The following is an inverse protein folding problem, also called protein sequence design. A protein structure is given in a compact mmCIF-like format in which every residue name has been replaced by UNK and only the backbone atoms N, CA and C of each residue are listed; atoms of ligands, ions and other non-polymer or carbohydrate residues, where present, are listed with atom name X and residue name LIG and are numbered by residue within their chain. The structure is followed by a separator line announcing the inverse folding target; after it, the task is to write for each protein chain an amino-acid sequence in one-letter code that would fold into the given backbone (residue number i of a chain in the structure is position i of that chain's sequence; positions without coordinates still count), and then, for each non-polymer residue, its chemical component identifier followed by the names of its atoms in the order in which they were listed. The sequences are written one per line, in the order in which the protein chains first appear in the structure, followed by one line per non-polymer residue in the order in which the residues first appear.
data_IF_188291888619
#
_entry.id   IF_188291888619
#
_cell.length_a   1.000
_cell.length_b   1.000
_cell.length_c   1.000
_cell.angle_alpha   90.00
_cell.angle_beta   90.00
_cell.angle_gamma   90.00
#
_symmetry.space_group_name_H-M   'P 1'
#
loop_
_entity.id
_entity.type
_entity.pdbx_description
1 polymer ?
#
# COMPACT_ATOMS: atom_id res chain seq x y z
N UNK A 1 49.67 19.94 -2.93
CA UNK A 1 47.98 19.49 -4.15
C UNK A 1 46.99 19.09 -2.76
N UNK A 2 46.13 20.32 -2.94
CA UNK A 2 44.86 20.72 -2.19
C UNK A 2 43.91 19.26 -2.72
N UNK A 3 43.29 18.16 -1.48
CA UNK A 3 42.53 17.33 -1.72
C UNK A 3 41.55 17.71 -1.82
N UNK A 4 40.31 17.79 -2.91
CA UNK A 4 39.20 17.98 -2.46
C UNK A 4 38.25 17.39 -1.41
N UNK A 5 37.62 17.75 -0.47
CA UNK A 5 37.05 17.13 0.47
C UNK A 5 36.23 16.18 0.00
N UNK A 6 36.31 14.25 0.66
CA UNK A 6 35.41 13.40 0.21
C UNK A 6 33.93 14.14 0.78
N UNK A 7 33.07 14.27 -0.63
CA UNK A 7 31.84 14.66 0.02
C UNK A 7 31.11 12.91 -0.30
N UNK A 8 31.14 12.31 0.36
CA UNK A 8 29.85 11.17 1.03
C UNK A 8 28.60 11.37 0.68
N UNK A 9 28.31 10.95 -0.42
CA UNK A 9 26.47 11.42 -1.00
C UNK A 9 26.07 10.34 0.16
N UNK A 10 25.02 11.31 0.49
CA UNK A 10 23.76 10.92 1.85
C UNK A 10 23.02 9.81 0.65
N UNK A 11 23.17 9.24 1.39
CA UNK A 11 22.30 7.45 1.08
C UNK A 11 20.74 7.92 1.71
N UNK A 12 19.93 8.85 1.21
CA UNK A 12 19.08 9.21 1.87
C UNK A 12 17.80 8.55 0.71
N UNK A 13 16.88 7.96 1.05
CA UNK A 13 15.70 7.41 0.47
C UNK A 13 14.90 8.72 -0.12
N UNK A 14 14.86 9.29 -0.75
CA UNK A 14 13.62 10.38 -1.57
C UNK A 14 12.74 9.71 -1.79
N UNK A 15 12.00 10.14 -0.86
CA UNK A 15 10.16 9.60 -1.27
C UNK A 15 9.75 11.18 -1.72
N UNK A 16 9.56 10.32 -2.84
CA UNK A 16 8.17 11.62 -3.65
C UNK A 16 7.06 11.43 -3.27
N UNK A 17 6.58 12.58 -2.15
CA UNK A 17 5.62 12.32 -1.89
C UNK A 17 4.57 13.13 -2.98
N UNK A 18 3.53 12.38 -3.41
CA UNK A 18 2.44 12.55 -4.04
C UNK A 18 0.97 12.98 -3.94
N UNK A 19 0.07 13.96 -3.71
CA UNK A 19 -1.03 14.11 -3.74
C UNK A 19 -1.87 13.16 -3.73
N UNK A 20 -2.82 12.46 -3.10
CA UNK A 20 -3.81 12.02 -2.97
C UNK A 20 -4.98 12.44 -4.89
N UNK A 21 -5.23 11.18 -5.41
CA UNK A 21 -6.16 11.48 -6.19
C UNK A 21 -7.42 12.41 -5.97
N UNK A 22 -8.35 12.88 -6.44
CA UNK A 22 -9.64 13.37 -5.78
C UNK A 22 -10.42 12.40 -5.29
N UNK A 23 -10.13 11.14 -6.10
CA UNK A 23 -11.54 9.77 -5.28
C UNK A 23 -10.37 9.16 -4.10
N UNK A 24 -9.63 9.66 -3.46
CA UNK A 24 -9.51 9.00 -2.24
C UNK A 24 -9.13 10.05 -1.22
N UNK A 25 -9.67 10.07 -0.13
CA UNK A 25 -9.22 11.10 1.05
C UNK A 25 -8.41 11.52 1.13
N UNK A 26 -8.19 12.91 1.32
CA UNK A 26 -7.35 13.61 1.24
C UNK A 26 -6.40 13.90 2.19
N UNK A 27 -6.61 13.40 3.58
CA UNK A 27 -6.36 13.64 4.73
C UNK A 27 -5.53 12.47 5.81
N UNK A 28 -4.79 11.89 6.11
CA UNK A 28 -4.59 10.70 7.14
C UNK A 28 -5.76 10.64 7.76
N UNK A 29 -5.97 11.55 8.88
CA UNK A 29 -6.80 11.57 9.36
C UNK A 29 -8.72 11.25 9.59
N UNK A 30 -8.99 11.53 7.85
CA UNK A 30 -10.36 10.77 7.59
C UNK A 30 -10.10 9.78 6.91
N UNK A 31 -8.92 9.40 6.39
CA UNK A 31 -8.88 7.88 5.55
C UNK A 31 -8.58 6.61 6.65
N UNK A 32 -8.38 7.10 8.14
CA UNK A 32 -8.34 6.28 8.97
C UNK A 32 -9.60 6.40 9.81
N UNK A 33 -10.53 7.39 9.75
CA UNK A 33 -11.60 7.52 10.48
C UNK A 33 -13.03 6.82 8.98
N UNK A 34 -12.39 6.49 8.03
CA UNK A 34 -13.42 5.71 7.28
C UNK A 34 -12.93 4.09 7.18
N UNK A 35 -11.33 4.20 7.53
CA UNK A 35 -11.12 2.78 7.87
C UNK A 35 -11.71 2.04 9.15
N UNK A 36 -11.64 2.89 9.99
CA UNK A 36 -11.54 2.21 11.24
C UNK A 36 -14.07 2.16 11.01
N UNK A 37 -14.53 2.80 10.22
CA UNK A 37 -15.90 2.23 10.17
C UNK A 37 -16.05 1.60 9.29
N UNK A 38 -15.28 0.94 8.24
CA UNK A 38 -15.20 -0.16 7.45
C UNK A 38 -15.26 -1.51 8.20
N UNK A 39 -14.16 -1.28 9.28
CA UNK A 39 -13.99 -2.52 10.08
C UNK A 39 -15.39 -3.04 11.03
N UNK A 40 -15.78 -1.94 11.69
CA UNK A 40 -16.58 -1.84 12.52
C UNK A 40 -18.13 -2.69 11.30
N UNK A 41 -18.01 -2.05 9.83
CA UNK A 41 -19.16 -2.42 8.83
C UNK A 41 -19.05 -3.86 8.98
N UNK A 42 -17.88 -4.60 8.39
CA UNK A 42 -17.52 -5.83 8.21
C UNK A 42 -17.57 -6.68 9.41
N UNK A 43 -17.50 -6.02 10.83
CA UNK A 43 -17.26 -6.94 11.84
C UNK A 43 -19.22 -7.50 11.98
N UNK A 44 -19.73 -6.30 11.76
CA UNK A 44 -21.52 -6.50 11.96
C UNK A 44 -22.53 -7.15 10.88
N UNK A 45 -21.91 -6.91 9.82
CA UNK A 45 -22.30 -7.30 8.97
C UNK A 45 -22.09 -8.64 7.72
N UNK A 46 -20.64 -8.88 8.14
CA UNK A 46 -19.74 -10.40 8.02
C UNK A 46 -20.21 -10.51 6.34
N UNK A 47 -19.85 -9.66 5.63
CA UNK A 47 -19.60 -10.05 4.20
C UNK A 47 -18.77 -11.71 3.91
N UNK A 48 -19.17 -11.86 2.76
CA UNK A 48 -18.27 -13.56 2.92
C UNK A 48 -17.40 -12.77 1.65
N UNK A 49 -15.92 -13.16 1.40
CA UNK A 49 -15.03 -12.95 0.19
C UNK A 49 -14.94 -14.44 -0.14
N UNK A 50 -14.93 -14.55 -1.63
CA UNK A 50 -14.88 -13.57 -2.67
C UNK A 50 -16.20 -12.60 -3.52
N UNK A 51 -16.35 -11.50 -3.20
CA UNK A 51 -17.42 -11.25 -3.57
C UNK A 51 -17.68 -10.51 -5.02
N UNK A 52 -18.33 -10.72 -5.70
CA UNK A 52 -18.88 -9.65 -7.24
C UNK A 52 -18.31 -8.33 -6.39
N UNK A 53 -17.66 -7.42 -7.84
CA UNK A 53 -17.56 -6.07 -7.62
C UNK A 53 -18.52 -5.12 -7.32
N UNK A 54 -20.00 -5.66 -8.49
CA UNK A 54 -21.07 -4.53 -8.16
C UNK A 54 -21.84 -5.46 -6.60
N UNK A 55 -21.46 -6.13 -6.17
CA UNK A 55 -21.92 -6.48 -4.81
C UNK A 55 -21.53 -5.97 -3.75
N UNK A 56 -19.78 -5.27 -3.79
CA UNK A 56 -18.67 -5.00 -3.08
C UNK A 56 -19.13 -3.49 -3.50
N UNK A 57 -19.65 -2.92 -4.66
CA UNK A 57 -20.18 -1.68 -4.61
C UNK A 57 -21.13 -1.43 -3.66
N UNK A 58 -22.17 -2.24 -3.59
CA UNK A 58 -23.59 -1.87 -2.79
C UNK A 58 -23.05 -2.07 -1.22
N UNK A 59 -22.20 -2.31 -0.82
CA UNK A 59 -22.20 -2.36 0.53
C UNK A 59 -21.28 -0.92 0.83
N UNK A 60 -19.92 -0.52 -0.31
CA UNK A 60 -19.40 0.69 -0.35
C UNK A 60 -20.51 2.05 0.15
N UNK A 61 -21.51 1.77 -1.11
CA UNK A 61 -22.07 2.71 -1.19
C UNK A 61 -23.39 2.74 -0.24
N UNK A 62 -23.59 2.03 1.04
CA UNK A 62 -23.91 2.35 2.32
C UNK A 62 -23.26 2.48 3.30
N UNK A 63 -21.68 2.07 3.33
CA UNK A 63 -20.86 2.99 4.30
C UNK A 63 -20.72 4.34 4.03
N UNK A 64 -20.77 5.08 2.42
CA UNK A 64 -20.55 5.88 2.29
C UNK A 64 -21.45 6.69 2.74
N UNK A 65 -22.86 6.08 2.36
CA UNK A 65 -24.01 6.70 2.72
C UNK A 65 -24.39 7.17 5.03
N UNK A 66 -23.92 6.11 5.35
CA UNK A 66 -23.78 6.21 6.36
C UNK A 66 -22.70 7.10 7.15
N UNK A 67 -21.64 7.24 6.17
CA UNK A 67 -20.50 8.60 7.25
C UNK A 67 -20.78 9.72 6.33
N UNK A 68 -22.08 10.20 5.66
CA UNK A 68 -22.36 11.08 4.57
C UNK A 68 -20.99 11.83 3.93
N UNK A 69 -20.21 11.26 3.66
CA UNK A 69 -18.75 11.44 2.89
C UNK A 69 -19.29 11.42 1.25
N UNK A 70 -18.12 12.21 0.37
CA UNK A 70 -18.44 12.08 -0.46
C UNK A 70 -18.62 11.01 -1.33
N UNK A 71 -19.41 11.22 -2.06
CA UNK A 71 -19.97 9.73 -2.95
C UNK A 71 -18.21 8.98 -4.16
N UNK A 72 -17.15 10.29 -4.64
CA UNK A 72 -16.51 9.72 -5.74
C UNK A 72 -15.64 8.54 -4.72
N UNK A 73 -15.86 8.46 -3.29
CA UNK A 73 -14.69 7.75 -2.37
C UNK A 73 -15.43 6.53 -2.36
N UNK A 74 -16.91 6.06 -3.23
CA UNK A 74 -17.00 4.62 -3.36
C UNK A 74 -15.91 3.15 -3.67
N UNK A 75 -15.15 3.85 -4.28
CA UNK A 75 -14.12 2.51 -5.02
C UNK A 75 -13.52 2.55 -3.87
N UNK A 76 -12.66 3.73 -2.70
CA UNK A 76 -11.61 3.35 -2.07
C UNK A 76 -12.20 2.78 -0.70
N UNK A 77 -13.95 3.07 -0.69
CA UNK A 77 -14.31 2.11 0.86
C UNK A 77 -14.49 0.77 0.46
N UNK A 78 -15.03 0.45 -1.03
CA UNK A 78 -14.98 -0.89 -1.48
C UNK A 78 -13.28 -1.85 -1.72
N UNK A 79 -12.31 -1.18 -1.66
CA UNK A 79 -11.14 -1.58 -1.55
C UNK A 79 -10.70 -1.63 -0.19
N UNK A 80 -10.92 -0.96 0.81
CA UNK A 80 -11.00 -1.06 2.38
C UNK A 80 -11.88 -2.39 3.05
N UNK A 81 -13.41 -2.38 2.63
CA UNK A 81 -13.99 -3.48 2.99
C UNK A 81 -13.70 -4.54 2.41
N UNK A 82 -13.20 -4.86 1.35
CA UNK A 82 -12.81 -5.72 0.93
C UNK A 82 -11.28 -6.60 1.37
N UNK A 83 -10.54 -5.40 1.48
CA UNK A 83 -9.33 -5.71 2.45
C UNK A 83 -9.65 -6.23 3.82
N UNK A 84 -10.72 -5.97 4.71
CA UNK A 84 -11.23 -6.26 5.76
C UNK A 84 -11.74 -7.24 5.44
N UNK A 85 -12.47 -7.85 4.81
CA UNK A 85 -12.99 -9.01 4.36
C UNK A 85 -11.91 -10.05 4.27
N UNK A 86 -10.53 -9.79 4.20
CA UNK A 86 -9.52 -11.05 3.64
C UNK A 86 -9.09 -10.73 4.61
N UNK A 87 -8.74 -10.12 5.84
CA UNK A 87 -7.72 -9.64 6.81
C UNK A 87 -7.53 -10.24 7.50
N UNK A 88 -8.32 -11.41 8.08
CA UNK A 88 -7.97 -12.94 8.84
C UNK A 88 -7.72 -13.85 7.99
N UNK A 89 -7.76 -14.41 7.05
CA UNK A 89 -7.81 -15.10 6.36
C UNK A 89 -5.99 -14.91 6.01
N UNK A 90 -5.79 -13.66 5.83
CA UNK A 90 -4.50 -13.60 5.39
C UNK A 90 -3.35 -13.58 6.59
N UNK A 91 -3.70 -12.83 7.59
CA UNK A 91 -3.21 -13.30 8.66
C UNK A 91 -2.95 -14.48 9.60
N UNK A 92 -3.58 -15.90 8.80
CA UNK A 92 -3.28 -16.74 9.14
C UNK A 92 -2.68 -17.29 8.99
N UNK A 93 -2.16 -16.98 7.70
CA UNK A 93 -1.16 -17.62 6.29
C UNK A 93 0.25 -17.37 7.35
N UNK A 94 0.99 -18.23 7.13
CA UNK A 94 2.79 -17.97 7.99
C UNK A 94 3.33 -17.04 7.53
N UNK A 95 4.36 -16.49 8.26
CA UNK A 95 5.02 -15.13 7.25
C UNK A 95 5.57 -15.93 6.02
N UNK A 96 6.66 -16.71 6.35
CA UNK A 96 7.33 -17.43 5.27
C UNK A 96 6.31 -18.07 3.99
N UNK A 97 5.20 -17.81 4.10
CA UNK A 97 3.77 -18.31 3.04
C UNK A 97 3.45 -16.69 2.42
N UNK A 98 3.72 -15.91 2.93
CA UNK A 98 3.32 -14.89 2.20
C UNK A 98 4.21 -14.15 0.87
N UNK A 99 3.92 -13.84 0.20
CA UNK A 99 4.29 -12.77 -1.10
C UNK A 99 3.71 -11.42 -1.24
N UNK A 100 5.23 -10.53 -0.60
CA UNK A 100 5.25 -9.18 -0.87
C UNK A 100 5.91 -8.68 -2.65
N UNK A 101 4.76 -8.52 -2.88
CA UNK A 101 4.67 -8.17 -4.47
C UNK A 101 4.65 -6.21 -4.48
N UNK A 102 6.27 -5.57 -4.74
CA UNK A 102 6.39 -4.43 -4.72
C UNK A 102 6.23 -4.09 -5.99
N UNK A 103 5.60 -2.88 -6.41
CA UNK A 103 5.94 -2.25 -7.94
C UNK A 103 7.23 -1.68 -7.95
N UNK A 104 7.76 -2.22 -9.84
CA UNK A 104 9.60 -1.57 -9.71
C UNK A 104 9.05 -0.31 -9.92
N UNK A 105 8.19 0.24 -9.86
CA UNK A 105 8.65 1.96 -9.97
C UNK A 105 8.39 2.27 -8.82
N UNK A 106 8.72 2.01 -7.58
CA UNK A 106 9.25 2.40 -6.59
C UNK A 106 10.95 2.86 -6.67
N UNK A 107 11.40 2.08 -7.64
CA UNK A 107 12.97 2.55 -7.73
C UNK A 107 12.88 3.37 -8.37
N UNK A 108 13.87 4.59 -7.98
CA UNK A 108 14.88 5.52 -8.95
C UNK A 108 15.07 4.84 -10.59
N UNK A 109 14.81 4.36 -11.54
CA UNK A 109 15.00 4.05 -12.49
C UNK A 109 16.50 4.79 -13.42
N UNK A 110 16.90 5.62 -13.40
CA UNK A 110 18.45 6.20 -13.74
C UNK A 110 19.20 6.17 -12.78
N UNK A 111 19.14 5.63 -11.29
CA UNK A 111 20.07 5.52 -10.23
C UNK A 111 20.00 3.85 -10.09
N UNK A 112 19.23 3.05 -10.16
CA UNK A 112 18.91 1.85 -10.01
C UNK A 112 19.84 0.80 -10.52
N UNK A 113 21.30 -0.17 -9.78
CA UNK A 113 22.13 -0.51 -10.27
C UNK A 113 21.43 -1.72 -10.73
N UNK A 114 19.52 -2.37 -10.25
CA UNK A 114 19.71 -3.79 -10.31
C UNK A 114 19.01 -4.31 -11.59
N UNK A 115 19.67 -5.42 -11.98
CA UNK A 115 19.43 -6.30 -13.75
C UNK A 115 18.24 -6.89 -13.46
N UNK A 116 17.29 -6.93 -14.44
CA UNK A 116 16.17 -7.48 -14.84
C UNK A 116 16.31 -8.88 -15.18
N UNK A 117 15.87 -9.80 -14.48
CA UNK A 117 15.34 -10.85 -14.94
C UNK A 117 13.85 -11.41 -15.62
N UNK A 118 13.68 -12.78 -15.63
CA UNK A 118 12.60 -13.28 -16.46
C UNK A 118 11.19 -13.21 -15.30
N UNK A 119 11.57 -12.95 -13.89
CA UNK A 119 10.86 -12.41 -13.17
C UNK A 119 10.98 -11.73 -12.58
N UNK A 120 11.80 -10.85 -12.64
CA UNK A 120 11.72 -9.10 -12.18
C UNK A 120 13.07 -8.65 -12.30
N UNK A 121 12.89 -7.57 -10.81
CA UNK A 121 13.77 -6.61 -10.54
C UNK A 121 14.71 -7.63 -9.43
N UNK A 122 15.83 -7.91 -9.53
CA UNK A 122 16.98 -8.57 -8.82
C UNK A 122 17.35 -7.45 -8.01
N UNK A 123 16.57 -6.92 -6.71
CA UNK A 123 17.31 -6.18 -5.67
C UNK A 123 18.71 -5.92 -5.55
N UNK A 124 19.44 -5.04 -5.46
CA UNK A 124 20.87 -4.83 -5.14
C UNK A 124 20.60 -4.19 -3.77
N UNK A 125 20.06 -4.15 -2.97
CA UNK A 125 20.08 -3.72 -1.38
C UNK A 125 20.98 -2.09 -1.72
N UNK A 126 20.81 -1.56 -2.87
CA UNK A 126 21.72 0.21 -3.09
C UNK A 126 21.01 1.19 -2.10
N UNK A 127 20.22 0.72 -1.63
CA UNK A 127 19.18 1.68 -0.57
C UNK A 127 19.11 3.40 -1.37
N UNK A 128 18.96 3.55 -2.87
CA UNK A 128 18.50 4.15 -3.52
C UNK A 128 17.06 4.92 -3.76
N UNK A 129 16.41 3.68 -3.00
CA UNK A 129 14.99 3.41 -3.39
C UNK A 129 13.93 2.81 -1.81
N UNK A 130 12.80 2.82 -1.90
CA UNK A 130 12.17 2.37 -0.86
C UNK A 130 12.08 0.80 -0.58
N UNK A 131 12.43 -0.07 -1.83
CA UNK A 131 12.34 -1.49 -2.34
C UNK A 131 13.00 -1.66 -0.83
N UNK A 132 14.39 -1.94 -0.82
CA UNK A 132 15.37 -2.00 -0.14
C UNK A 132 14.43 -1.93 1.51
N UNK A 133 14.07 -1.33 2.29
CA UNK A 133 13.57 -0.61 3.44
C UNK A 133 11.91 -1.42 3.51
N UNK A 134 11.35 -1.78 2.42
CA UNK A 134 10.33 -2.32 2.51
C UNK A 134 10.38 -4.09 2.56
N UNK A 135 11.81 -4.46 2.25
CA UNK A 135 12.20 -6.16 2.05
C UNK A 135 12.56 -6.57 3.26
N UNK A 136 13.61 -5.65 3.95
CA UNK A 136 13.77 -5.97 5.14
C UNK A 136 12.94 -5.73 5.89
N UNK A 137 12.09 -4.68 6.20
CA UNK A 137 10.74 -4.89 7.34
C UNK A 137 9.90 -6.31 7.13
N UNK A 138 9.88 -6.28 5.57
CA UNK A 138 9.14 -7.76 5.48
C UNK A 138 9.63 -9.06 5.83
N UNK A 139 10.63 -9.02 6.18
CA UNK A 139 11.98 -10.57 6.15
C UNK A 139 12.30 -10.65 7.66
N UNK A 140 11.61 -9.61 8.50
CA UNK A 140 11.71 -9.61 10.08
C UNK A 140 10.30 -10.42 10.86
N UNK A 141 9.14 -9.85 9.61
CA UNK A 141 7.88 -10.76 10.50
C UNK A 141 8.02 -12.46 10.33
#
# INVERSE_FOLDING_TARGET
MQTAPLVIPRHIVQQRFRPPKKNIPQTPIQRNHILQVARNYVAEHNPVPPLPVEELKVHAERVVKMLNCDPLFVDYIGVLINNEMWRETLASVPYERRLLLLPKCLRVESKCPAPFDEFGLLCKQCGLCTIQDLQTEAEKL
#
